data_IF_541943875779
#
_entry.id   IF_541943875779
#
_cell.length_a   1.000
_cell.length_b   1.000
_cell.length_c   1.000
_cell.angle_alpha   90.00
_cell.angle_beta   90.00
_cell.angle_gamma   90.00
#
_symmetry.space_group_name_H-M   'P 1'
#
loop_
_entity.id
_entity.type
_entity.pdbx_description
1 polymer ?
#
# COMPACT_ATOMS: atom_id res chain seq x y z
N UNK A 1 10.34 -17.45 -34.03
CA UNK A 1 8.82 -17.48 -32.96
C UNK A 1 9.16 -17.58 -31.71
N UNK A 2 8.98 -16.93 -30.65
CA UNK A 2 9.23 -16.94 -29.43
C UNK A 2 7.83 -17.69 -28.79
N UNK A 3 7.56 -18.81 -27.93
CA UNK A 3 6.62 -19.49 -27.49
C UNK A 3 6.49 -19.17 -26.07
N UNK A 4 5.60 -18.60 -25.27
CA UNK A 4 5.40 -18.30 -24.07
C UNK A 4 3.97 -18.81 -23.67
N UNK A 5 4.53 -20.04 -22.81
CA UNK A 5 3.79 -21.35 -22.09
C UNK A 5 3.49 -20.82 -20.76
N UNK A 6 1.59 -20.48 -20.53
CA UNK A 6 1.54 -20.45 -19.19
C UNK A 6 2.16 -21.82 -18.54
N UNK A 7 2.87 -21.84 -17.09
CA UNK A 7 2.78 -23.17 -16.02
C UNK A 7 2.29 -22.81 -14.72
N UNK A 8 1.85 -22.31 -14.27
CA UNK A 8 1.07 -21.91 -13.22
C UNK A 8 0.60 -20.65 -13.09
N UNK A 9 0.03 -20.01 -11.97
CA UNK A 9 -0.61 -18.92 -11.81
C UNK A 9 0.35 -17.78 -11.43
N UNK A 10 1.82 -17.79 -11.19
CA UNK A 10 3.10 -17.08 -10.71
C UNK A 10 3.41 -17.07 -12.08
N UNK A 11 3.65 -18.39 -12.84
CA UNK A 11 4.77 -18.44 -13.91
C UNK A 11 4.62 -18.50 -15.14
N UNK A 12 5.27 -17.92 -16.33
CA UNK A 12 5.33 -19.08 -17.72
C UNK A 12 6.36 -19.38 -18.27
N UNK A 13 6.77 -19.89 -19.13
CA UNK A 13 7.79 -20.41 -19.31
C UNK A 13 8.36 -19.85 -20.74
N UNK A 14 9.49 -19.13 -21.55
CA UNK A 14 9.88 -18.78 -22.49
C UNK A 14 10.69 -19.30 -23.47
N UNK A 15 9.92 -19.72 -24.56
CA UNK A 15 10.90 -20.95 -25.22
C UNK A 15 11.23 -19.75 -26.42
N UNK A 16 12.54 -19.17 -26.51
CA UNK A 16 13.50 -18.75 -27.58
C UNK A 16 14.58 -18.63 -27.52
N UNK A 17 15.43 -18.34 -28.84
CA UNK A 17 16.36 -18.52 -29.18
C UNK A 17 17.44 -17.80 -27.97
N UNK A 18 18.56 -18.19 -27.50
CA UNK A 18 19.62 -17.74 -26.85
C UNK A 18 20.03 -16.26 -26.53
N UNK A 19 20.18 -15.60 -27.77
CA UNK A 19 20.27 -14.25 -28.09
C UNK A 19 19.10 -13.71 -27.42
N UNK A 20 17.75 -14.05 -27.66
CA UNK A 20 16.77 -12.73 -27.29
C UNK A 20 16.24 -13.14 -25.94
N UNK A 21 16.79 -14.79 -25.19
CA UNK A 21 16.79 -14.77 -23.86
C UNK A 21 17.23 -14.10 -23.14
N UNK A 22 18.64 -13.41 -23.62
CA UNK A 22 19.96 -12.97 -23.32
C UNK A 22 19.12 -11.36 -23.12
N UNK A 23 18.41 -10.66 -23.98
CA UNK A 23 17.77 -9.37 -24.44
C UNK A 23 16.81 -9.41 -23.80
N UNK A 24 16.01 -10.47 -23.11
CA UNK A 24 14.91 -10.47 -22.44
C UNK A 24 15.24 -10.09 -20.91
N UNK A 25 16.63 -10.90 -20.41
CA UNK A 25 16.78 -11.13 -19.28
C UNK A 25 17.37 -9.78 -19.11
N UNK A 26 18.30 -8.91 -19.89
CA UNK A 26 18.86 -7.63 -19.59
C UNK A 26 17.93 -6.64 -19.67
N UNK A 27 16.40 -6.60 -20.20
CA UNK A 27 15.14 -5.49 -20.29
C UNK A 27 14.33 -5.96 -18.87
N UNK A 28 14.61 -6.87 -18.01
CA UNK A 28 13.84 -6.88 -17.06
C UNK A 28 14.64 -7.55 -15.98
N UNK A 29 15.73 -7.32 -15.99
CA UNK A 29 16.61 -6.89 -14.50
C UNK A 29 17.02 -5.62 -13.80
N UNK A 30 17.16 -5.41 -12.69
CA UNK A 30 17.07 -4.35 -12.18
C UNK A 30 17.77 -4.39 -10.80
N UNK A 31 18.15 -3.08 -10.48
CA UNK A 31 19.27 -2.98 -9.02
C UNK A 31 18.41 -2.31 -8.23
N UNK A 32 18.57 -2.70 -6.77
CA UNK A 32 17.90 -1.86 -5.61
C UNK A 32 18.66 -0.83 -5.45
N UNK A 33 18.05 0.14 -5.18
CA UNK A 33 18.91 1.56 -4.55
C UNK A 33 19.70 1.07 -3.39
N UNK A 34 21.25 1.75 -3.14
CA UNK A 34 21.97 1.55 -2.37
C UNK A 34 22.98 -0.33 -2.31
N UNK A 35 22.43 -0.65 -3.73
CA UNK A 35 22.76 -1.99 -3.54
C UNK A 35 24.37 -2.92 -3.22
N UNK A 36 24.90 -1.59 -3.71
CA UNK A 36 26.84 -1.21 -3.08
C UNK A 36 27.10 -1.68 -1.90
N UNK A 37 26.02 -1.42 -1.00
CA UNK A 37 26.29 -1.37 0.58
C UNK A 37 25.97 -3.14 0.71
N UNK A 38 25.27 -3.33 -0.07
CA UNK A 38 24.60 -4.71 0.40
C UNK A 38 25.65 -5.89 0.82
N UNK A 39 25.61 -6.32 1.90
CA UNK A 39 26.61 -7.27 2.61
C UNK A 39 27.03 -8.67 1.50
N UNK A 40 26.05 -9.02 1.19
CA UNK A 40 25.94 -10.13 -0.15
C UNK A 40 26.97 -9.83 -1.56
N UNK A 41 26.68 -8.47 -1.73
CA UNK A 41 27.23 -7.81 -3.41
C UNK A 41 28.58 -7.52 -2.49
N UNK A 42 29.08 -6.85 -1.40
CA UNK A 42 30.53 -6.54 -0.83
C UNK A 42 30.96 -7.93 -0.57
N UNK A 43 30.59 -8.97 -0.73
CA UNK A 43 31.19 -10.34 -0.28
C UNK A 43 31.37 -11.15 -1.26
N UNK A 44 30.57 -10.47 -2.76
CA UNK A 44 30.81 -10.81 -4.28
C UNK A 44 30.04 -12.03 -4.49
N UNK A 45 29.01 -12.99 -3.32
CA UNK A 45 28.14 -13.45 -3.25
C UNK A 45 26.81 -13.42 -4.03
N UNK A 46 27.11 -12.14 -4.68
CA UNK A 46 25.72 -11.35 -5.37
C UNK A 46 25.76 -10.42 -6.28
N UNK A 47 25.32 -10.50 -7.70
CA UNK A 47 25.99 -8.92 -8.61
C UNK A 47 25.31 -8.43 -8.89
N UNK A 48 24.73 -7.82 -7.49
CA UNK A 48 23.67 -6.78 -7.61
C UNK A 48 22.33 -6.67 -8.14
N UNK A 49 22.18 -7.39 -9.04
CA UNK A 49 20.96 -7.77 -9.91
C UNK A 49 19.81 -8.36 -9.80
N UNK A 50 18.83 -8.40 -9.71
CA UNK A 50 16.73 -8.87 -9.64
C UNK A 50 16.65 -9.31 -10.93
N UNK A 51 16.76 -10.31 -11.44
CA UNK A 51 16.04 -10.44 -11.86
C UNK A 51 14.71 -11.29 -12.12
N UNK A 52 13.58 -10.71 -12.70
CA UNK A 52 12.65 -11.12 -13.23
C UNK A 52 12.33 -12.35 -14.09
N UNK A 53 13.05 -12.50 -15.27
CA UNK A 53 13.37 -13.60 -16.21
C UNK A 53 14.59 -14.64 -15.46
N UNK A 54 14.30 -15.97 -15.35
CA UNK A 54 15.35 -16.96 -14.83
C UNK A 54 15.56 -17.50 -16.39
N UNK A 55 16.96 -16.95 -16.85
CA UNK A 55 17.52 -17.91 -18.30
C UNK A 55 17.69 -18.92 -17.70
N UNK A 56 18.43 -19.49 -16.52
CA UNK A 56 18.82 -21.06 -16.42
C UNK A 56 17.02 -22.45 -16.53
N UNK A 57 16.18 -21.81 -15.86
CA UNK A 57 14.73 -22.98 -16.56
C UNK A 57 13.58 -22.01 -17.40
N UNK A 58 14.19 -20.72 -17.62
CA UNK A 58 12.94 -20.19 -18.89
C UNK A 58 12.02 -19.57 -18.46
N UNK A 59 11.80 -19.30 -16.70
CA UNK A 59 10.23 -18.65 -16.38
C UNK A 59 10.58 -17.46 -16.30
N UNK A 60 9.49 -16.41 -16.22
CA UNK A 60 8.93 -15.18 -16.24
C UNK A 60 7.71 -15.21 -15.39
N UNK A 61 7.56 -13.87 -15.01
CA UNK A 61 6.36 -13.70 -13.93
C UNK A 61 5.12 -13.50 -14.88
N UNK A 62 3.87 -14.19 -14.99
CA UNK A 62 3.00 -13.73 -15.49
C UNK A 62 2.18 -12.65 -15.19
N UNK A 63 2.50 -11.76 -14.13
CA UNK A 63 1.74 -10.13 -14.07
C UNK A 63 2.96 -9.45 -14.72
N UNK A 64 4.13 -9.75 -15.81
CA UNK A 64 4.87 -8.57 -16.23
C UNK A 64 4.68 -9.49 -17.70
N UNK A 65 3.67 -10.10 -18.07
CA UNK A 65 3.57 -10.54 -19.45
C UNK A 65 2.90 -9.31 -20.28
N UNK A 66 2.36 -8.43 -20.11
CA UNK A 66 1.80 -7.09 -20.81
C UNK A 66 3.06 -6.16 -21.14
N UNK A 67 3.85 -6.29 -20.04
CA UNK A 67 5.32 -5.33 -20.13
C UNK A 67 6.02 -6.64 -21.06
N UNK A 68 6.42 -7.85 -20.88
CA UNK A 68 7.33 -8.52 -22.25
C UNK A 68 6.47 -8.49 -23.48
N UNK A 69 4.64 -8.45 -23.71
CA UNK A 69 4.53 -8.62 -25.21
C UNK A 69 4.50 -6.57 -25.77
N UNK A 70 4.35 -5.70 -24.97
CA UNK A 70 5.25 -4.65 -25.27
C UNK A 70 6.32 -5.01 -26.12
N UNK A 71 7.12 -4.80 -25.19
CA UNK A 71 8.49 -5.20 -25.45
C UNK A 71 9.23 -6.10 -27.14
N UNK A 72 8.07 -7.16 -27.04
CA UNK A 72 8.49 -8.17 -28.38
C UNK A 72 7.90 -7.37 -29.75
N UNK A 73 7.02 -6.45 -29.39
CA UNK A 73 6.16 -5.88 -30.27
C UNK A 73 6.94 -4.61 -30.91
N UNK A 74 7.95 -4.09 -29.86
CA UNK A 74 8.78 -2.87 -30.02
C UNK A 74 10.06 -3.67 -30.78
N UNK A 75 10.39 -4.50 -30.57
CA UNK A 75 11.46 -4.97 -31.29
C UNK A 75 11.28 -5.98 -32.25
N UNK A 76 9.67 -6.26 -32.73
CA UNK A 76 9.67 -6.55 -33.89
C UNK A 76 9.74 -7.84 -33.77
N UNK A 77 9.90 -8.51 -32.82
CA UNK A 77 9.29 -10.39 -32.81
C UNK A 77 8.08 -10.86 -32.90
N UNK A 78 8.10 -11.87 -33.66
CA UNK A 78 7.01 -12.84 -33.58
C UNK A 78 7.13 -13.45 -32.25
N UNK A 79 5.57 -13.65 -31.55
CA UNK A 79 5.42 -14.43 -30.42
C UNK A 79 4.22 -14.64 -30.68
N UNK A 80 4.14 -16.01 -29.68
CA UNK A 80 2.57 -16.96 -29.42
C UNK A 80 2.48 -16.93 -27.73
N UNK A 81 1.07 -16.81 -27.54
CA UNK A 81 1.26 -17.23 -25.54
C UNK A 81 -0.35 -18.25 -25.77
N UNK A 82 0.62 -19.30 -25.09
CA UNK A 82 0.18 -20.75 -25.24
C UNK A 82 -0.60 -21.12 -23.78
N UNK A 83 -1.96 -20.93 -23.14
CA UNK A 83 -2.42 -21.29 -21.89
C UNK A 83 -3.55 -20.61 -21.66
N UNK A 84 -4.59 -20.61 -20.75
CA UNK A 84 -5.81 -19.72 -20.28
C UNK A 84 -4.85 -18.74 -19.77
N UNK A 85 -5.22 -17.33 -20.68
CA UNK A 85 -4.93 -16.37 -20.03
C UNK A 85 -6.34 -15.64 -20.50
N UNK A 86 -7.06 -16.15 -20.93
CA UNK A 86 -8.42 -14.95 -21.73
C UNK A 86 -9.08 -14.65 -20.39
N UNK A 87 -9.67 -13.00 -20.70
CA UNK A 87 -10.13 -12.29 -19.87
C UNK A 87 -11.61 -12.76 -20.05
N UNK A 88 -12.28 -12.48 -19.05
CA UNK A 88 -13.74 -12.98 -18.91
C UNK A 88 -14.36 -11.73 -19.53
N UNK A 89 -15.15 -12.33 -20.78
CA UNK A 89 -16.49 -10.85 -21.04
C UNK A 89 -17.01 -10.77 -19.30
N UNK A 90 -17.51 -9.57 -19.43
CA UNK A 90 -18.06 -9.04 -17.64
C UNK A 90 -18.60 -7.31 -18.65
N UNK A 91 -19.80 -6.91 -18.82
CA UNK A 91 -19.96 -6.55 -18.95
C UNK A 91 -20.82 -5.39 -18.22
N UNK A 92 -21.04 -3.98 -18.51
CA UNK A 92 -21.24 -2.76 -17.67
C UNK A 92 -22.70 -3.58 -16.76
N UNK A 93 -23.16 -3.99 -17.56
CA UNK A 93 -24.77 -4.20 -17.86
C UNK A 93 -24.78 -5.51 -16.24
N UNK A 94 -23.63 -6.49 -16.84
CA UNK A 94 -23.92 -7.67 -15.91
C UNK A 94 -23.14 -6.92 -14.36
N UNK A 95 -22.45 -6.58 -14.29
CA UNK A 95 -21.61 -5.74 -13.00
C UNK A 95 -22.80 -4.89 -12.01
N UNK A 96 -23.50 -3.62 -12.91
CA UNK A 96 -24.63 -3.08 -12.15
C UNK A 96 -25.84 -4.29 -11.59
N UNK A 97 -26.49 -5.21 -12.06
CA UNK A 97 -26.77 -6.64 -11.67
C UNK A 97 -26.81 -7.11 -11.17
N UNK A 98 -25.23 -7.54 -10.78
CA UNK A 98 -24.71 -8.03 -9.74
C UNK A 98 -24.67 -7.05 -8.22
N UNK A 99 -24.38 -5.66 -8.50
CA UNK A 99 -24.31 -5.28 -7.55
C UNK A 99 -25.62 -4.58 -7.18
N UNK A 100 -26.44 -4.85 -7.87
CA UNK A 100 -28.22 -4.87 -7.23
C UNK A 100 -28.35 -5.80 -6.04
N UNK A 101 -28.13 -7.56 -6.43
CA UNK A 101 -27.72 -8.17 -5.81
C UNK A 101 -27.41 -8.08 -4.25
N UNK A 102 -26.21 -7.21 -4.18
CA UNK A 102 -25.83 -7.14 -2.59
C UNK A 102 -26.35 -6.21 -1.36
N UNK A 103 -27.35 -5.54 -1.96
CA UNK A 103 -28.33 -5.04 -1.22
C UNK A 103 -27.78 -3.95 -0.54
N UNK A 104 -26.77 -3.02 -0.99
CA UNK A 104 -25.77 -2.31 -0.23
C UNK A 104 -27.26 -1.17 0.24
N UNK A 105 -26.53 -1.17 1.73
CA UNK A 105 -27.10 0.60 2.48
C UNK A 105 -27.49 1.50 1.28
N UNK A 106 -28.29 2.08 1.65
CA UNK A 106 -28.28 3.67 0.81
C UNK A 106 -27.20 4.42 0.53
N UNK A 107 -26.68 4.70 1.79
CA UNK A 107 -25.49 5.21 1.81
C UNK A 107 -24.30 5.10 1.11
N UNK A 108 -24.34 3.83 0.42
CA UNK A 108 -23.36 3.26 0.02
C UNK A 108 -23.08 3.07 -1.59
N UNK A 109 -23.02 4.05 -2.48
CA UNK A 109 -23.63 4.11 -3.99
C UNK A 109 -22.20 3.80 -4.26
N UNK A 110 -22.23 2.90 -5.52
CA UNK A 110 -20.55 2.29 -6.25
C UNK A 110 -20.95 3.35 -7.15
N UNK A 111 -19.59 3.85 -7.21
CA UNK A 111 -19.73 5.46 -7.87
C UNK A 111 -18.77 4.94 -9.26
N UNK A 112 -19.33 5.77 -10.66
CA UNK A 112 -18.28 5.26 -11.62
C UNK A 112 -17.38 4.64 -12.18
N UNK A 113 -16.13 5.72 -11.37
CA UNK A 113 -14.66 4.63 -11.22
C UNK A 113 -14.24 3.71 -10.65
N UNK A 114 -15.70 3.41 -9.38
CA UNK A 114 -15.45 1.93 -8.79
C UNK A 114 -16.00 0.84 -9.36
N UNK A 115 -17.10 1.31 -10.37
CA UNK A 115 -17.79 0.68 -11.49
C UNK A 115 -16.66 0.25 -12.58
N UNK A 116 -15.96 0.76 -12.90
CA UNK A 116 -14.99 0.78 -14.31
C UNK A 116 -13.60 -0.27 -13.14
N UNK A 117 -13.24 -0.20 -12.20
CA UNK A 117 -12.34 -0.36 -11.48
C UNK A 117 -12.96 -2.21 -11.55
N UNK A 118 -14.15 -2.34 -10.35
CA UNK A 118 -14.54 -3.52 -10.23
C UNK A 118 -14.57 -4.26 -12.08
N UNK A 119 -15.54 -3.77 -12.80
CA UNK A 119 -15.09 -4.72 -13.80
C UNK A 119 -13.97 -4.91 -14.85
N UNK A 120 -12.86 -4.14 -14.67
CA UNK A 120 -11.80 -4.29 -15.07
C UNK A 120 -10.59 -5.22 -14.36
N UNK A 121 -10.76 -5.45 -13.12
CA UNK A 121 -10.79 -6.56 -12.15
C UNK A 121 -10.99 -7.88 -12.26
N UNK A 122 -12.47 -7.80 -12.98
CA UNK A 122 -13.64 -9.28 -13.25
C UNK A 122 -12.30 -9.69 -14.12
N UNK A 123 -12.31 -8.88 -15.47
CA UNK A 123 -12.14 -9.41 -17.07
C UNK A 123 -10.98 -9.82 -16.67
N UNK A 124 -9.99 -9.04 -16.18
CA UNK A 124 -8.10 -9.72 -16.18
C UNK A 124 -7.86 -10.66 -15.12
N UNK A 125 -8.61 -11.17 -14.35
CA UNK A 125 -8.29 -11.84 -12.90
C UNK A 125 -6.66 -10.90 -12.20
N UNK A 126 -6.17 -10.08 -12.34
CA UNK A 126 -4.59 -9.59 -12.00
C UNK A 126 -4.59 -8.57 -12.12
N UNK A 127 -4.74 -7.41 -11.75
CA UNK A 127 -4.56 -5.69 -11.95
C UNK A 127 -3.93 -5.21 -10.32
N UNK A 128 -3.23 -4.01 -10.50
CA UNK A 128 -3.22 -3.40 -9.39
C UNK A 128 -3.61 -2.07 -9.84
N UNK A 129 -4.96 -1.22 -9.03
CA UNK A 129 -5.81 -0.40 -8.97
C UNK A 129 -4.97 1.01 -8.10
N UNK A 130 -4.90 1.91 -9.22
CA UNK A 130 -4.18 3.06 -8.21
C UNK A 130 -5.45 3.96 -7.75
N UNK A 131 -6.09 4.29 -6.75
CA UNK A 131 -6.94 4.91 -6.45
C UNK A 131 -6.81 5.85 -4.94
N UNK A 132 -6.64 6.88 -5.29
CA UNK A 132 -6.16 7.49 -3.70
C UNK A 132 -6.90 6.73 -2.41
N UNK A 133 -6.57 7.92 -1.31
CA UNK A 133 -7.45 7.96 -0.20
C UNK A 133 -8.59 8.47 -0.38
N UNK A 134 -10.06 8.16 0.21
CA UNK A 134 -11.38 8.67 -0.08
C UNK A 134 -11.81 7.57 -1.19
N UNK A 135 -11.25 7.28 -2.11
CA UNK A 135 -11.75 6.80 -3.16
C UNK A 135 -12.49 5.83 -3.33
N UNK A 136 -12.63 5.43 -1.39
CA UNK A 136 -13.50 3.66 -1.33
C UNK A 136 -12.98 2.47 -1.88
N UNK A 137 -11.61 1.94 -1.27
CA UNK A 137 -11.08 1.57 -1.89
C UNK A 137 -11.40 -0.54 -1.61
N UNK A 138 -12.41 0.27 0.19
CA UNK A 138 -12.52 -1.09 1.05
C UNK A 138 -13.93 -1.53 0.51
N UNK A 139 -14.70 -0.76 -0.27
CA UNK A 139 -16.10 -1.33 -1.34
C UNK A 139 -15.49 -1.95 -2.58
N UNK A 140 -14.56 -1.24 -2.85
CA UNK A 140 -14.15 -2.12 -4.48
C UNK A 140 -13.45 -3.42 -3.87
N UNK A 141 -12.74 -4.01 -3.05
CA UNK A 141 -12.32 -4.87 -2.15
C UNK A 141 -13.54 -5.93 -1.67
N UNK A 142 -14.73 -5.23 -1.22
CA UNK A 142 -15.86 -5.93 -0.95
C UNK A 142 -16.43 -6.45 -1.94
N UNK A 143 -16.97 -5.73 -3.24
CA UNK A 143 -17.22 -6.39 -4.40
C UNK A 143 -16.58 -7.34 -5.23
N UNK A 144 -15.28 -7.37 -5.41
CA UNK A 144 -14.01 -8.63 -5.67
C UNK A 144 -14.55 -9.95 -4.94
N UNK A 145 -14.47 -9.63 -3.40
CA UNK A 145 -14.93 -10.39 -2.50
C UNK A 145 -16.33 -11.33 -2.72
N UNK A 146 -17.32 -10.43 -2.67
CA UNK A 146 -18.80 -10.96 -3.48
C UNK A 146 -18.32 -11.71 -4.71
N UNK A 147 -18.31 -11.40 -5.70
CA UNK A 147 -18.57 -11.59 -6.83
C UNK A 147 -17.91 -12.65 -7.32
N UNK A 148 -16.18 -12.74 -6.44
CA UNK A 148 -15.64 -14.23 -6.83
C UNK A 148 -16.60 -15.43 -6.36
N UNK A 149 -16.25 -15.01 -4.84
CA UNK A 149 -17.07 -15.69 -4.21
C UNK A 149 -16.50 -17.19 -3.51
N UNK A 150 -15.08 -16.85 -3.68
CA UNK A 150 -14.26 -17.61 -3.59
C UNK A 150 -13.25 -18.20 -2.51
N UNK A 151 -12.77 -18.75 -1.75
CA UNK A 151 -11.53 -18.60 -0.98
C UNK A 151 -10.94 -17.65 -0.71
N UNK A 152 -11.03 -16.18 0.01
CA UNK A 152 -10.38 -14.99 -0.21
C UNK A 152 -9.15 -14.26 0.86
N UNK A 153 -8.12 -13.97 0.89
CA UNK A 153 -7.10 -13.46 1.71
C UNK A 153 -7.27 -12.34 1.27
N UNK A 154 -7.55 -11.07 1.85
CA UNK A 154 -7.07 -10.12 1.90
C UNK A 154 -6.04 -9.41 2.88
N UNK A 155 -5.23 -8.99 2.15
CA UNK A 155 -3.67 -8.47 2.78
C UNK A 155 -3.19 -7.31 2.81
N UNK A 156 -2.92 -6.75 3.87
CA UNK A 156 -3.30 -5.24 4.75
C UNK A 156 -1.90 -4.85 5.16
N UNK A 157 -1.04 -3.78 5.19
CA UNK A 157 -0.17 -3.22 5.92
C UNK A 157 -0.39 -3.35 7.52
N UNK A 158 -1.33 -3.36 8.45
CA UNK A 158 -1.16 -2.98 9.93
C UNK A 158 -2.84 -3.64 10.15
N UNK A 159 -1.95 -4.29 11.76
CA UNK A 159 -3.51 -4.87 12.19
C UNK A 159 -4.62 -3.51 12.61
N UNK A 160 -4.65 -2.35 12.46
CA UNK A 160 -5.83 -1.45 12.58
C UNK A 160 -6.37 -1.53 11.50
N UNK A 161 -5.64 -1.87 10.08
CA UNK A 161 -6.39 -2.52 8.99
C UNK A 161 -7.31 -3.37 8.78
N UNK A 162 -6.45 -4.48 9.32
CA UNK A 162 -7.52 -5.90 9.32
C UNK A 162 -8.89 -5.57 9.96
N UNK A 163 -9.16 -4.84 11.12
CA UNK A 163 -10.32 -4.63 12.09
C UNK A 163 -11.08 -3.70 11.06
N UNK A 164 -10.51 -2.82 10.45
CA UNK A 164 -11.38 -1.83 9.81
C UNK A 164 -11.78 -2.33 8.90
N UNK A 165 -11.10 -3.06 7.68
CA UNK A 165 -11.64 -3.68 6.41
C UNK A 165 -12.57 -4.43 6.95
N UNK A 166 -13.01 -5.55 7.96
CA UNK A 166 -13.89 -6.42 8.53
C UNK A 166 -15.03 -5.49 8.81
N UNK A 167 -14.80 -4.31 9.44
CA UNK A 167 -16.00 -3.66 10.03
C UNK A 167 -16.12 -2.50 9.08
N UNK A 168 -15.63 -2.74 8.05
CA UNK A 168 -16.43 -1.85 6.49
C UNK A 168 -17.26 -2.88 5.91
N UNK A 169 -16.83 -3.69 5.69
CA UNK A 169 -17.88 -4.63 5.51
C UNK A 169 -19.06 -5.19 6.12
N UNK A 170 -19.23 -5.23 7.07
CA UNK A 170 -20.06 -4.91 8.19
C UNK A 170 -21.05 -4.49 7.65
N UNK A 171 -20.31 -3.19 7.26
CA UNK A 171 -21.16 -1.67 7.05
C UNK A 171 -21.66 -1.82 5.83
N UNK A 172 -21.01 -2.97 4.89
CA UNK A 172 -21.66 -3.05 3.59
C UNK A 172 -22.73 -4.17 3.80
N UNK A 173 -23.27 -4.54 4.78
CA UNK A 173 -24.03 -5.68 4.55
C UNK A 173 -23.76 -7.32 4.94
N UNK A 174 -22.26 -7.43 5.07
CA UNK A 174 -21.66 -8.45 4.88
C UNK A 174 -22.17 -9.20 6.22
N UNK A 175 -22.60 -10.12 6.53
CA UNK A 175 -23.32 -10.85 7.61
C UNK A 175 -22.43 -12.29 7.61
N UNK A 176 -21.54 -12.90 6.77
CA UNK A 176 -20.89 -13.95 7.31
C UNK A 176 -19.75 -13.67 8.30
N UNK A 177 -18.61 -14.62 8.66
CA UNK A 177 -17.30 -15.17 9.37
C UNK A 177 -16.54 -14.26 8.68
N UNK A 178 -15.50 -13.85 9.27
CA UNK A 178 -14.48 -14.01 8.90
C UNK A 178 -13.12 -14.12 9.52
N UNK A 179 -12.44 -15.11 9.35
CA UNK A 179 -10.64 -14.86 10.26
C UNK A 179 -9.67 -13.78 9.67
N UNK A 180 -9.37 -13.44 11.40
CA UNK A 180 -8.47 -12.13 11.43
C UNK A 180 -7.05 -12.69 11.94
N UNK A 181 -6.01 -12.52 11.19
CA UNK A 181 -5.05 -12.92 11.55
C UNK A 181 -4.31 -11.71 11.62
N UNK A 182 -3.57 -11.56 13.35
CA UNK A 182 -3.14 -10.96 13.45
C UNK A 182 -1.81 -11.22 14.64
N UNK A 183 -1.21 -10.92 14.97
CA UNK A 183 0.03 -11.00 15.63
C UNK A 183 -0.41 -11.91 17.14
N UNK A 184 0.13 -13.49 17.12
CA UNK A 184 -0.01 -14.15 18.21
C UNK A 184 -1.58 -15.02 17.91
N UNK A 185 -2.04 -14.48 16.58
CA UNK A 185 -3.17 -15.41 15.75
C UNK A 185 -2.90 -16.68 15.51
N UNK A 186 -3.63 -17.85 15.80
CA UNK A 186 -3.79 -18.89 14.97
C UNK A 186 -3.85 -18.89 13.38
N UNK A 187 -3.39 -19.76 12.32
CA UNK A 187 -3.21 -19.14 11.12
C UNK A 187 -4.12 -20.39 10.24
N UNK A 188 -4.78 -21.38 11.19
CA UNK A 188 -5.34 -22.68 10.31
C UNK A 188 -6.96 -22.13 10.55
N UNK A 189 -8.05 -22.06 9.24
CA UNK A 189 -8.91 -21.88 9.36
C UNK A 189 -9.65 -22.50 8.20
N UNK A 190 -10.94 -22.97 8.28
CA UNK A 190 -12.11 -23.33 7.43
C UNK A 190 -13.25 -21.62 6.93
N UNK A 191 -12.60 -20.65 7.26
CA UNK A 191 -13.38 -19.67 6.79
C UNK A 191 -12.89 -18.60 5.59
N UNK A 192 -14.05 -18.58 4.43
CA UNK A 192 -13.96 -18.45 3.45
C UNK A 192 -13.21 -16.96 3.16
N UNK A 193 -13.41 -15.85 3.68
CA UNK A 193 -12.96 -14.51 4.26
C UNK A 193 -11.39 -14.51 5.06
N UNK A 194 -10.73 -14.29 4.80
CA UNK A 194 -9.34 -14.34 5.56
C UNK A 194 -8.63 -12.77 5.21
N UNK A 195 -8.78 -12.16 6.32
CA UNK A 195 -8.18 -10.64 6.40
C UNK A 195 -6.97 -11.01 7.54
N UNK A 196 -5.09 -11.01 6.90
CA UNK A 196 -4.39 -10.54 7.50
C UNK A 196 -3.28 -9.76 7.30
N UNK A 197 -2.26 -9.02 8.06
CA UNK A 197 -0.93 -8.14 7.82
C UNK A 197 -0.15 -9.09 7.17
N UNK A 198 0.58 -8.47 6.58
CA UNK A 198 1.61 -9.25 5.46
C UNK A 198 2.95 -10.13 6.01
N UNK A 199 3.19 -9.61 7.21
CA UNK A 199 4.23 -9.61 8.69
C UNK A 199 3.51 -10.95 8.93
N UNK A 200 2.11 -10.79 9.30
CA UNK A 200 1.71 -12.58 10.45
C UNK A 200 1.77 -13.74 9.31
N UNK A 201 2.13 -13.41 7.64
CA UNK A 201 1.92 -14.25 6.96
C UNK A 201 2.55 -14.97 5.76
N UNK A 202 3.82 -13.91 5.82
CA UNK A 202 4.84 -13.94 4.96
C UNK A 202 5.91 -15.03 4.58
N UNK A 203 6.07 -16.07 6.06
CA UNK A 203 7.19 -17.19 5.82
C UNK A 203 6.41 -18.11 5.69
N UNK A 204 4.73 -18.32 5.60
CA UNK A 204 3.99 -19.36 5.67
C UNK A 204 4.60 -20.04 4.20
N UNK A 205 4.28 -21.27 4.51
CA UNK A 205 4.78 -22.56 3.36
C UNK A 205 3.47 -22.37 2.40
N UNK A 206 4.18 -23.35 1.05
CA UNK A 206 3.11 -23.25 -0.41
C UNK A 206 2.22 -23.89 -0.22
N UNK A 207 2.00 -24.66 0.84
CA UNK A 207 0.70 -25.69 1.33
C UNK A 207 -0.43 -24.39 1.66
N UNK A 208 -0.16 -23.55 2.76
CA UNK A 208 -0.94 -22.72 3.46
C UNK A 208 -1.69 -21.43 2.39
N UNK A 209 -0.96 -21.22 1.13
CA UNK A 209 -1.34 -20.50 0.11
C UNK A 209 -2.31 -21.41 -0.70
N UNK A 210 -2.22 -22.54 -1.04
CA UNK A 210 -2.77 -23.61 -2.04
C UNK A 210 -4.63 -23.83 -2.18
N UNK A 211 -4.94 -22.98 -1.47
CA UNK A 211 -6.51 -23.17 -1.27
C UNK A 211 -7.09 -21.72 -1.37
N UNK A 212 -6.44 -21.05 -1.40
CA UNK A 212 -6.39 -19.11 -1.46
C UNK A 212 -6.62 -18.97 -3.18
N UNK A 213 -7.91 -18.89 -3.60
CA UNK A 213 -8.27 -18.82 -4.63
C UNK A 213 -8.08 -17.34 -5.39
N UNK A 214 -8.36 -16.48 -4.15
CA UNK A 214 -8.45 -14.99 -4.19
C UNK A 214 -7.73 -14.25 -3.73
N UNK A 215 -6.34 -13.40 -4.18
CA UNK A 215 -5.96 -12.78 -3.46
C UNK A 215 -5.43 -11.23 -3.35
N UNK A 216 -6.13 -10.16 -2.57
CA UNK A 216 -6.66 -9.10 -2.37
C UNK A 216 -5.63 -8.27 -1.73
N UNK A 217 -4.72 -7.69 -2.62
CA UNK A 217 -3.75 -6.67 -1.24
C UNK A 217 -3.67 -4.69 -1.14
N UNK A 218 -4.21 -4.68 0.23
CA UNK A 218 -4.37 -3.03 0.02
C UNK A 218 -2.95 -2.69 0.43
N UNK A 219 -2.72 -1.09 -0.12
CA UNK A 219 -1.58 -0.42 -0.06
C UNK A 219 -0.33 -1.20 -0.61
N UNK A 220 -0.51 -2.10 -1.29
CA UNK A 220 0.68 -2.95 -1.94
C UNK A 220 2.33 -2.26 -2.08
N UNK A 221 2.03 -0.54 -2.06
CA UNK A 221 3.15 -0.26 -2.28
C UNK A 221 4.36 0.14 -1.02
N UNK A 222 3.30 -0.09 0.38
CA UNK A 222 3.84 -0.61 1.27
C UNK A 222 4.65 -1.84 1.61
N UNK A 223 4.67 -2.55 0.81
CA UNK A 223 5.05 -4.16 1.08
C UNK A 223 6.77 -3.70 0.61
N UNK A 224 7.95 -4.57 1.48
CA UNK A 224 8.78 -4.71 0.72
C UNK A 224 9.10 -5.41 -0.41
N UNK A 225 9.55 -5.37 -1.45
CA UNK A 225 9.56 -5.12 -2.60
C UNK A 225 10.22 -7.63 -2.74
N UNK A 226 11.19 -7.42 -1.73
CA UNK A 226 11.99 -8.96 -1.76
C UNK A 226 11.08 -9.48 -0.81
N UNK A 227 10.40 -8.96 -0.02
CA UNK A 227 9.01 -10.04 0.88
C UNK A 227 7.94 -10.40 0.27
N UNK A 228 7.18 -9.43 -0.57
CA UNK A 228 5.97 -9.49 -1.72
C UNK A 228 6.32 -10.50 -2.60
N UNK A 229 7.38 -10.20 -2.93
CA UNK A 229 7.81 -11.31 -4.06
C UNK A 229 7.79 -12.83 -3.80
N UNK A 230 8.90 -13.24 -2.42
CA UNK A 230 8.86 -14.37 -1.77
C UNK A 230 7.62 -14.80 -1.43
N UNK A 231 6.59 -13.93 -0.95
CA UNK A 231 5.30 -14.46 -1.00
C UNK A 231 4.39 -14.95 -1.81
N UNK A 232 4.28 -14.08 -2.46
CA UNK A 232 3.78 -14.26 -4.04
C UNK A 232 4.14 -15.44 -4.84
N UNK A 233 5.11 -15.29 -4.57
CA UNK A 233 5.97 -16.93 -5.43
C UNK A 233 5.51 -18.31 -5.21
N UNK A 234 5.10 -18.25 -3.46
CA UNK A 234 4.14 -19.72 -3.20
C UNK A 234 3.09 -19.62 -3.70
N UNK A 235 1.81 -18.65 -4.13
CA UNK A 235 0.45 -18.80 -4.67
C UNK A 235 0.22 -19.40 -5.72
N UNK A 236 0.75 -20.04 -6.15
CA UNK A 236 0.74 -21.01 -7.86
C UNK A 236 -0.31 -21.22 -8.20
N UNK A 237 -1.38 -21.32 -7.15
CA UNK A 237 -2.79 -22.05 -7.37
C UNK A 237 -3.63 -20.54 -7.39
N UNK A 238 -3.32 -19.21 -6.75
CA UNK A 238 -4.03 -18.34 -7.16
C UNK A 238 -4.32 -17.57 -8.17
N UNK A 239 -5.79 -17.68 -8.49
CA UNK A 239 -5.98 -17.10 -10.06
C UNK A 239 -6.36 -15.26 -10.26
N UNK A 240 -7.08 -15.26 -9.14
CA UNK A 240 -7.56 -13.91 -9.08
C UNK A 240 -6.57 -13.33 -7.93
N UNK A 241 -5.65 -11.96 -8.85
CA UNK A 241 -4.56 -10.85 -8.01
C UNK A 241 -5.22 -9.37 -8.17
N UNK A 242 -5.42 -8.94 -6.96
CA UNK A 242 -5.82 -7.73 -6.93
C UNK A 242 -4.97 -6.47 -6.13
N UNK A 243 -4.11 -5.51 -6.48
CA UNK A 243 -4.10 -5.32 -5.84
C UNK A 243 -3.99 -3.94 -5.75
N UNK A 244 -4.40 -2.96 -4.86
CA UNK A 244 -4.73 -1.70 -4.23
C UNK A 244 -3.73 -0.66 -3.71
N UNK A 245 -3.84 0.78 -4.41
CA UNK A 245 -3.06 1.56 -3.38
C UNK A 245 -2.95 2.81 -4.04
N UNK A 246 -3.21 3.96 -3.09
CA UNK A 246 -3.16 5.56 -3.29
C UNK A 246 -1.91 5.82 -3.91
N UNK A 247 -0.97 5.50 -3.65
CA UNK A 247 0.28 6.08 -4.34
C UNK A 247 1.41 4.35 -4.63
N UNK A 248 2.37 4.87 -5.78
CA UNK A 248 3.18 4.13 -6.26
C UNK A 248 4.70 5.24 -5.66
N UNK A 249 5.93 4.00 -5.41
CA UNK A 249 6.92 4.22 -4.84
C UNK A 249 7.43 4.76 -6.67
N UNK A 250 8.61 5.38 -6.25
CA UNK A 250 9.17 5.93 -7.29
C UNK A 250 10.29 4.94 -8.13
N UNK A 251 10.70 4.02 -7.16
CA UNK A 251 11.47 3.30 -8.20
C UNK A 251 11.35 2.02 -8.46
N UNK A 252 11.49 1.71 -9.42
CA UNK A 252 11.65 1.09 -10.21
C UNK A 252 11.42 -0.18 -10.43
N UNK A 253 11.91 -1.02 -9.61
CA UNK A 253 12.42 -2.26 -8.55
C UNK A 253 11.18 -2.51 -7.81
N UNK A 254 10.82 -1.90 -7.28
CA UNK A 254 9.32 -1.85 -6.24
C UNK A 254 8.10 -1.79 -7.39
N UNK A 255 8.30 -0.80 -8.65
CA UNK A 255 7.09 -1.45 -9.02
C UNK A 255 7.00 -2.50 -10.10
N UNK A 256 8.29 -2.89 -10.64
CA UNK A 256 7.85 -4.22 -11.40
C UNK A 256 7.79 -5.48 -10.84
N UNK A 257 7.95 -4.92 -9.06
CA UNK A 257 7.94 -6.35 -7.96
C UNK A 257 6.38 -6.36 -7.76
N UNK A 258 5.45 -5.54 -7.38
CA UNK A 258 4.08 -5.30 -7.16
C UNK A 258 3.51 -5.23 -8.84
N UNK A 259 3.89 -5.08 -9.91
CA UNK A 259 3.54 -5.92 -10.80
C UNK A 259 3.75 -7.45 -11.60
N UNK A 260 4.73 -7.86 -10.87
CA UNK A 260 5.12 -9.15 -11.48
C UNK A 260 4.25 -10.50 -10.42
N UNK A 261 4.00 -9.16 -9.21
CA UNK A 261 2.80 -10.56 -8.28
C UNK A 261 1.17 -10.36 -8.64
N UNK A 262 1.16 -8.92 -9.25
CA UNK A 262 -0.22 -8.73 -9.04
C UNK A 262 -0.78 -8.33 -10.83
N UNK A 263 -0.04 -7.85 -11.68
CA UNK A 263 -0.18 -7.41 -12.76
C UNK A 263 -0.16 -5.89 -13.32
N UNK A 264 -0.20 -5.64 -14.16
CA UNK A 264 -0.35 -4.23 -14.89
C UNK A 264 -0.99 -3.19 -13.87
N UNK A 265 -0.81 -2.02 -13.73
CA UNK A 265 -1.09 -0.74 -13.00
C UNK A 265 -2.29 0.24 -13.98
N UNK A 266 -3.70 0.38 -13.46
CA UNK A 266 -4.62 0.94 -13.78
C UNK A 266 -4.93 2.22 -12.97
N UNK A 267 -4.67 3.44 -13.63
CA UNK A 267 -5.46 4.62 -12.66
C UNK A 267 -6.67 5.11 -12.75
N UNK A 268 -7.36 5.23 -12.15
CA UNK A 268 -9.36 4.84 -12.19
C UNK A 268 -9.84 6.44 -11.99
N UNK A 269 -8.90 7.23 -11.01
CA UNK A 269 -9.16 8.53 -10.18
C UNK A 269 -8.29 9.00 -10.13
N UNK A 270 -8.05 10.44 -9.73
CA UNK A 270 -7.28 11.31 -9.27
C UNK A 270 -7.77 11.72 -7.56
N UNK A 271 -6.49 12.08 -7.23
CA UNK A 271 -7.26 12.83 -5.60
C UNK A 271 -8.04 14.79 -6.56
N UNK A 272 -7.43 15.14 -7.46
CA UNK A 272 -7.60 16.30 -8.02
C UNK A 272 -9.75 15.60 -8.26
N UNK A 273 -9.45 15.07 -9.14
CA UNK A 273 -10.70 14.29 -9.28
C UNK A 273 -11.80 14.27 -8.58
N UNK A 274 -11.34 13.75 -7.39
CA UNK A 274 -12.16 13.21 -5.88
C UNK A 274 -12.62 14.72 -5.02
N UNK A 275 -11.42 15.62 -5.24
CA UNK A 275 -11.77 17.11 -4.65
C UNK A 275 -13.14 17.20 -5.56
N UNK A 276 -12.56 17.80 -7.03
CA UNK A 276 -13.84 18.20 -7.72
C UNK A 276 -15.11 18.05 -7.76
N UNK A 277 -14.91 16.49 -7.21
CA UNK A 277 -16.41 15.64 -7.66
C UNK A 277 -17.15 15.80 -6.00
N UNK A 278 -16.42 16.64 -4.96
CA UNK A 278 -16.76 16.76 -3.13
C UNK A 278 -16.57 15.74 -2.33
N UNK A 279 -15.83 14.45 -3.32
CA UNK A 279 -15.83 13.09 -2.59
C UNK A 279 -14.54 13.28 -1.48
N UNK A 280 -13.44 13.80 -1.78
CA UNK A 280 -12.24 14.65 -0.58
C UNK A 280 -12.33 15.81 -0.18
N UNK A 281 -11.89 15.90 0.93
CA UNK A 281 -11.73 17.55 1.24
C UNK A 281 -11.08 17.82 0.77
N UNK A 282 -10.77 19.41 0.11
CA UNK A 282 -9.65 19.85 -0.14
C UNK A 282 -8.00 20.15 0.74
N UNK A 283 -7.66 19.95 0.51
CA UNK A 283 -5.78 20.10 1.15
C UNK A 283 -5.39 20.97 0.83
N UNK A 284 -4.81 22.03 1.51
CA UNK A 284 -3.98 23.42 1.53
C UNK A 284 -2.87 23.00 2.17
N UNK A 285 -1.41 23.17 1.81
CA UNK A 285 -0.38 23.21 2.01
C UNK A 285 0.04 24.34 2.62
N UNK A 286 0.90 24.66 3.57
CA UNK A 286 1.50 26.26 3.78
C UNK A 286 2.73 25.68 4.15
N UNK A 287 4.29 26.15 3.19
CA UNK A 287 5.61 25.65 3.81
C UNK A 287 5.72 26.67 4.44
N UNK A 288 6.14 26.57 5.75
CA UNK A 288 6.64 27.60 7.00
C UNK A 288 8.68 27.16 6.99
N UNK A 289 8.93 28.10 5.95
CA UNK A 289 10.93 28.24 5.94
C UNK A 289 11.30 29.29 7.21
N UNK A 290 11.48 28.26 8.51
CA UNK A 290 12.29 28.76 9.73
C UNK A 290 13.72 28.93 9.38
N UNK A 291 14.41 30.51 9.51
CA UNK A 291 15.31 30.80 9.25
C UNK A 291 16.28 30.77 10.55
N UNK A 292 17.18 29.43 11.12
CA UNK A 292 17.84 29.46 11.83
C UNK A 292 19.38 30.28 11.64
N UNK A 293 19.16 30.97 12.62
CA UNK A 293 20.75 32.09 13.21
C UNK A 293 21.82 31.73 13.02
N UNK A 294 22.57 31.67 12.05
CA UNK A 294 24.11 30.95 11.57
C UNK A 294 25.38 31.38 12.35
N UNK A 295 24.82 30.79 13.74
CA UNK A 295 25.80 30.39 14.73
C UNK A 295 26.77 29.60 14.54
N UNK A 296 26.27 28.48 14.18
CA UNK A 296 26.94 27.00 14.16
C UNK A 296 27.65 27.29 12.86
N UNK A 297 27.52 27.95 11.79
CA UNK A 297 27.79 28.04 10.60
C UNK A 297 29.08 28.95 10.99
N UNK A 298 29.20 29.80 11.52
CA UNK A 298 30.12 31.15 11.57
C UNK A 298 31.54 30.43 12.65
N UNK A 299 31.02 29.50 13.40
CA UNK A 299 31.91 29.81 14.47
C UNK A 299 32.92 28.23 14.14
N UNK A 300 32.72 27.17 13.71
CA UNK A 300 33.39 26.55 13.33
C UNK A 300 33.36 26.09 11.42
N UNK A 301 34.29 26.16 11.15
CA UNK A 301 34.40 25.55 9.91
C UNK A 301 34.66 23.86 9.23
N UNK A 302 34.12 23.21 10.32
CA UNK A 302 33.73 21.94 10.73
C UNK A 302 32.80 21.37 10.02
N UNK A 303 32.76 20.52 8.64
CA UNK A 303 31.57 19.58 8.27
C UNK A 303 30.84 19.05 9.70
N UNK A 304 29.68 19.78 10.07
CA UNK A 304 28.63 19.50 10.88
C UNK A 304 27.95 18.48 10.04
N UNK A 305 28.40 16.99 10.86
CA UNK A 305 27.10 15.71 10.12
C UNK A 305 26.22 15.79 10.35
N UNK A 306 25.11 14.59 9.71
CA UNK A 306 23.91 15.05 10.04
C UNK A 306 23.21 14.65 11.10
N UNK A 307 23.70 13.91 12.04
CA UNK A 307 23.39 13.91 13.26
C UNK A 307 23.45 14.92 14.57
N UNK A 308 24.27 15.96 14.37
CA UNK A 308 24.51 17.03 14.67
C UNK A 308 23.35 18.50 14.24
N UNK A 309 23.37 18.18 13.06
CA UNK A 309 22.20 19.20 12.36
C UNK A 309 20.81 18.25 13.09
N UNK A 310 20.59 17.61 13.04
CA UNK A 310 19.35 17.04 13.28
C UNK A 310 19.05 17.75 14.79
N UNK A 311 19.85 17.17 15.95
CA UNK A 311 19.89 17.19 17.13
C UNK A 311 19.87 18.74 17.13
N UNK A 312 20.22 19.58 16.58
CA UNK A 312 20.49 21.13 16.79
C UNK A 312 19.05 21.64 16.77
N UNK A 313 18.78 20.89 15.17
CA UNK A 313 17.51 21.45 15.15
C UNK A 313 16.13 21.11 15.89
N UNK A 314 16.21 19.27 16.44
CA UNK A 314 14.91 18.94 17.62
C UNK A 314 15.37 19.93 18.66
N UNK A 315 16.17 20.62 19.43
CA UNK A 315 16.81 21.18 20.50
C UNK A 315 16.35 22.64 20.26
N UNK A 316 15.95 23.23 19.26
CA UNK A 316 15.58 24.83 18.91
C UNK A 316 14.59 25.14 19.97
N UNK A 317 14.68 25.89 20.99
CA UNK A 317 13.74 26.49 21.55
C UNK A 317 12.90 27.46 21.12
N UNK A 318 13.58 28.47 20.27
CA UNK A 318 12.67 29.26 18.87
C UNK A 318 11.40 28.57 18.20
N UNK A 319 12.16 27.21 16.95
CA UNK A 319 11.59 26.40 17.02
C UNK A 319 10.21 26.17 17.83
N UNK A 320 10.55 25.37 18.75
CA UNK A 320 9.57 24.71 19.66
C UNK A 320 8.58 25.77 19.98
N UNK A 321 8.59 27.12 20.64
CA UNK A 321 8.00 28.04 20.66
C UNK A 321 7.11 28.74 19.25
N UNK A 322 7.73 28.67 18.14
CA UNK A 322 7.35 29.03 16.96
C UNK A 322 5.73 27.57 16.92
N UNK A 323 6.37 26.52 16.90
CA UNK A 323 5.49 25.54 16.77
C UNK A 323 3.93 25.38 17.56
N UNK A 324 4.67 25.71 19.08
CA UNK A 324 3.65 25.93 20.11
C UNK A 324 2.47 26.95 19.75
N UNK A 325 3.30 28.12 19.33
CA UNK A 325 2.24 29.20 19.34
C UNK A 325 1.37 29.03 17.78
N UNK A 326 2.08 28.26 16.82
CA UNK A 326 1.10 28.07 15.73
C UNK A 326 -0.05 27.64 15.98
N UNK A 327 0.45 26.39 17.03
CA UNK A 327 -0.49 25.00 17.28
C UNK A 327 -2.15 25.63 18.01
N UNK A 328 -1.50 26.46 18.81
CA UNK A 328 -2.84 27.05 19.59
C UNK A 328 -3.40 27.97 19.18
N UNK A 329 -2.48 28.87 18.03
CA UNK A 329 -3.27 29.86 17.27
C UNK A 329 -4.19 29.15 16.47
N UNK A 330 -4.26 27.92 15.81
CA UNK A 330 -5.42 27.59 14.86
C UNK A 330 -6.58 27.07 15.81
N UNK A 331 -7.37 26.68 14.81
CA UNK A 331 -8.93 26.37 14.79
C UNK A 331 -8.72 25.18 14.24
N UNK A 332 -9.83 24.37 15.15
CA UNK A 332 -10.06 23.12 15.08
C UNK A 332 -9.13 21.76 15.38
N UNK A 333 -9.34 20.77 15.14
CA UNK A 333 -8.36 19.59 15.23
C UNK A 333 -7.32 19.88 14.57
N UNK A 334 -6.18 19.66 15.39
CA UNK A 334 -4.49 19.95 15.23
C UNK A 334 -4.13 18.91 15.52
N UNK A 335 -3.16 17.94 14.04
CA UNK A 335 -2.20 17.34 14.41
C UNK A 335 -0.80 17.58 14.49
N UNK A 336 0.13 17.61 15.53
CA UNK A 336 1.22 17.47 15.50
C UNK A 336 2.36 16.25 15.18
N UNK A 337 2.74 15.90 14.27
CA UNK A 337 3.20 14.66 13.78
C UNK A 337 4.90 14.61 14.34
N UNK A 338 5.56 13.95 15.22
CA UNK A 338 7.01 13.42 15.13
C UNK A 338 7.76 12.48 15.17
N UNK A 339 8.53 12.33 14.82
CA UNK A 339 9.85 10.99 14.37
C UNK A 339 10.35 10.79 15.98
N UNK A 340 10.73 11.67 16.63
CA UNK A 340 11.42 11.46 17.78
C UNK A 340 10.67 11.37 18.99
N UNK A 341 10.37 10.90 19.93
CA UNK A 341 9.63 10.37 20.95
C UNK A 341 10.08 11.52 21.70
N UNK A 342 11.54 12.17 22.49
CA UNK A 342 11.60 12.79 23.30
C UNK A 342 11.21 14.17 22.97
N UNK A 343 11.43 14.51 21.63
CA UNK A 343 11.27 15.67 20.95
C UNK A 343 9.82 15.91 20.97
N UNK A 344 8.74 15.03 21.00
CA UNK A 344 7.37 14.42 21.12
C UNK A 344 6.74 14.99 22.17
N UNK A 345 7.29 14.34 23.26
CA UNK A 345 6.94 14.49 24.37
C UNK A 345 6.94 16.12 24.90
N UNK A 346 8.52 16.60 24.73
CA UNK A 346 8.55 17.73 25.19
C UNK A 346 7.96 18.76 24.18
N UNK A 347 7.22 19.00 22.92
CA UNK A 347 6.40 19.53 22.38
C UNK A 347 4.87 19.31 23.09
N UNK A 348 4.82 17.91 23.76
CA UNK A 348 3.54 18.22 24.08
C UNK A 348 3.36 18.79 25.57
N UNK A 349 4.13 19.09 26.15
CA UNK A 349 4.61 19.30 27.51
C UNK A 349 4.42 20.67 27.16
N UNK A 350 5.41 21.44 26.63
CA UNK A 350 5.21 22.62 26.05
C UNK A 350 4.04 23.40 25.88
N UNK A 351 3.18 22.43 24.81
CA UNK A 351 1.99 22.90 24.47
C UNK A 351 1.14 22.83 25.68
N UNK A 352 0.53 21.89 26.44
CA UNK A 352 0.32 21.65 27.70
C UNK A 352 -0.22 22.97 28.69
N UNK A 353 0.92 23.62 28.83
CA UNK A 353 1.54 24.83 29.78
C UNK A 353 0.23 25.80 29.50
N UNK A 354 0.25 26.18 28.13
CA UNK A 354 -0.71 27.25 27.89
C UNK A 354 -1.68 26.90 27.12
N UNK A 355 -1.87 26.10 26.35
CA UNK A 355 -3.07 25.56 25.73
C UNK A 355 -4.29 25.72 26.74
N UNK A 356 -5.41 26.12 25.98
CA UNK A 356 -6.85 26.15 27.14
C UNK A 356 -7.95 25.42 25.97
N UNK A 357 -7.55 24.61 25.23
CA UNK A 357 -7.83 23.20 24.31
C UNK A 357 -7.62 22.20 24.71
N UNK A 358 -8.34 21.06 24.85
CA UNK A 358 -7.74 19.44 25.14
C UNK A 358 -6.51 19.13 24.33
N UNK A 359 -5.22 18.86 24.84
CA UNK A 359 -3.75 18.46 24.16
C UNK A 359 -3.79 16.92 24.35
N UNK A 360 -3.67 15.85 23.40
CA UNK A 360 -3.14 14.58 23.55
C UNK A 360 -2.30 14.57 23.51
N UNK A 361 -1.49 13.56 23.88
CA UNK A 361 -0.10 12.94 23.38
C UNK A 361 -0.23 11.41 23.34
N UNK A 362 -0.08 10.75 21.67
CA UNK A 362 0.07 9.64 21.59
C UNK A 362 0.96 9.07 20.75
N UNK A 363 1.79 8.14 21.24
CA UNK A 363 3.05 7.02 20.65
C UNK A 363 2.49 5.99 20.19
N UNK A 364 3.82 4.95 19.57
CA UNK A 364 3.86 3.58 19.44
C UNK A 364 3.29 2.76 20.77
N UNK A 365 3.55 3.09 21.85
CA UNK A 365 3.46 2.65 22.92
C UNK A 365 2.42 2.58 23.33
N UNK A 366 1.27 3.26 22.60
CA UNK A 366 -0.15 2.96 22.96
C UNK A 366 -0.86 1.76 22.32
N UNK A 367 -1.65 0.90 22.70
CA UNK A 367 -2.36 0.12 22.22
C UNK A 367 -3.31 0.35 21.09
N UNK A 368 -3.20 -0.52 20.12
CA UNK A 368 -4.67 -0.28 19.22
C UNK A 368 -5.98 0.10 19.56
N UNK A 369 -6.28 0.08 20.61
CA UNK A 369 -7.46 0.04 21.30
C UNK A 369 -7.68 1.71 22.01
N UNK A 370 -6.45 1.73 22.71
CA UNK A 370 -6.66 3.18 23.21
C UNK A 370 -6.45 4.32 22.27
N UNK A 371 -5.09 3.88 21.11
CA UNK A 371 -5.64 5.19 19.66
C UNK A 371 -7.28 4.82 19.10
N UNK A 372 -8.01 4.13 19.29
CA UNK A 372 -9.55 4.19 18.24
C UNK A 372 -10.20 4.94 19.49
N UNK A 373 -10.04 4.81 20.95
CA UNK A 373 -10.62 5.17 21.91
C UNK A 373 -10.67 6.80 21.81
N UNK A 374 -9.17 7.49 21.86
CA UNK A 374 -8.92 8.64 21.55
C UNK A 374 -9.19 9.36 20.06
N UNK A 375 -9.18 8.47 18.83
CA UNK A 375 -9.80 8.91 17.74
C UNK A 375 -11.08 9.47 17.54
N UNK A 376 -11.99 8.62 18.39
CA UNK A 376 -13.51 8.69 18.32
C UNK A 376 -13.59 9.50 19.28
N UNK A 377 -12.35 9.97 20.41
CA UNK A 377 -12.59 10.95 21.13
C UNK A 377 -12.88 12.51 20.24
N UNK A 378 -11.48 12.61 19.85
CA UNK A 378 -11.30 13.65 18.72
C UNK A 378 -12.46 14.26 18.08
N UNK A 379 -12.97 13.10 17.46
CA UNK A 379 -14.32 13.62 16.59
C UNK A 379 -15.12 14.13 17.61
N UNK A 380 -15.89 13.97 18.70
CA UNK A 380 -16.52 14.56 19.37
C UNK A 380 -16.01 15.91 19.52
N UNK A 381 -14.86 16.30 19.86
CA UNK A 381 -14.50 17.80 19.96
C UNK A 381 -14.40 18.35 18.39
N UNK A 382 -14.72 19.93 18.60
CA UNK A 382 -14.42 20.82 17.57
C UNK A 382 -12.79 21.47 17.67
N UNK A 383 -12.13 21.99 18.53
CA UNK A 383 -10.96 22.24 18.71
C UNK A 383 -10.07 21.04 19.35
N UNK A 384 -8.66 20.68 19.25
CA UNK A 384 -7.98 20.06 20.20
C UNK A 384 -6.58 20.13 19.08
N UNK A 385 -5.71 19.74 20.08
CA UNK A 385 -4.45 19.51 19.76
C UNK A 385 -3.60 18.13 19.81
N UNK A 386 -3.31 17.66 18.82
CA UNK A 386 -2.86 16.10 19.06
C UNK A 386 -1.23 15.93 18.82
N UNK A 387 -0.15 15.55 19.63
CA UNK A 387 1.13 15.54 19.32
C UNK A 387 0.99 14.19 18.96
N UNK A 388 1.16 13.16 17.97
CA UNK A 388 1.21 12.23 17.53
C UNK A 388 2.55 11.92 16.77
N UNK A 389 2.68 10.46 17.06
CA UNK A 389 3.93 9.72 16.32
C UNK A 389 3.43 9.35 14.90
N UNK A 390 3.69 8.69 13.91
CA UNK A 390 3.86 8.10 12.66
C UNK A 390 2.52 6.85 12.26
N UNK A 391 2.57 6.57 13.70
CA UNK A 391 1.65 5.64 14.15
C UNK A 391 0.25 6.29 13.50
N UNK A 392 -0.21 7.47 13.57
CA UNK A 392 -1.19 8.30 12.55
C UNK A 392 -0.82 7.80 10.93
N UNK A 393 0.02 7.86 10.69
CA UNK A 393 0.11 8.47 9.41
C UNK A 393 -0.54 7.12 8.35
N UNK A 394 -1.05 6.11 8.91
CA UNK A 394 -1.54 4.54 7.83
C UNK A 394 -2.21 4.25 8.54
N UNK A 395 -3.74 4.36 8.22
CA UNK A 395 -5.01 3.42 8.27
C UNK A 395 -5.93 3.86 9.61
N UNK A 396 -5.97 4.71 9.56
CA UNK A 396 -6.62 5.58 10.61
C UNK A 396 -7.31 6.79 9.46
N UNK A 397 -8.82 6.29 10.15
CA UNK A 397 -9.31 7.65 9.20
C UNK A 397 -10.19 8.40 10.16
N UNK A 398 -9.69 10.00 10.36
CA UNK A 398 -10.22 10.95 11.15
C UNK A 398 -10.80 12.30 10.03
N UNK A 399 -12.62 11.92 10.58
CA UNK A 399 -13.22 12.33 9.86
C UNK A 399 -13.30 13.99 10.36
N UNK A 400 -12.49 14.45 11.18
CA UNK A 400 -13.01 16.07 11.74
C UNK A 400 -11.40 16.25 11.83
N UNK A 401 -10.15 16.19 11.19
CA UNK A 401 -8.96 16.39 11.46
C UNK A 401 -8.93 18.11 10.00
N UNK A 402 -8.42 19.26 10.74
CA UNK A 402 -8.03 20.65 10.42
C UNK A 402 -6.86 21.29 10.04
N UNK A 403 -5.80 20.64 10.73
CA UNK A 403 -4.76 21.04 10.59
C UNK A 403 -3.79 20.13 10.77
#
# INVERSE_FOLDING_TARGET
LITIRKVNEVYCQILAETSIRREINERFRYRPKNYQFDPSYRKRRWNGWINFFNIMDNTFFNGLLPDLAKFLIENNYEFEIKGNYAAEEFSEHEALEFIKTLNLPEKYQVRDYQLKYFIKGVRNYRMIGLSPTSSGKSLIMYLFYRYFNRRTLIIVPTTALVNQIFNDFRDYGYQGSAHLIMEGEGRETNEKLIISTYQSIYDEDKAWFDDKEVIIADEVHTFQAKTLTKMMKKTTKTKVRIGVTGTLQEDELSIMSIKASFGPIYKFISTKDLIDRGFSAPVFFKILKLKHLNSLYRENQMKINYQDEINYILNSEERTRFIKNLAISLTGNTFIMFRMKDHGRRMYEEILKEATIPVFYIDGGNSADERLKLINHIETLENSITVCSTVFSTGINIKKLNN
#
